data_IF_089217145110
#
_entry.id   IF_089217145110
#
_cell.length_a   1.000
_cell.length_b   1.000
_cell.length_c   1.000
_cell.angle_alpha   90.00
_cell.angle_beta   90.00
_cell.angle_gamma   90.00
#
_symmetry.space_group_name_H-M   'P 1'
#
loop_
_entity.id
_entity.type
_entity.pdbx_description
1 polymer ?
#
# COMPACT_ATOMS: atom_id res chain seq x y z
N UNK A 1 -7.42 -10.89 -7.15
CA UNK A 1 -7.46 -10.66 -6.10
C UNK A 1 -5.83 -11.29 -5.65
N UNK A 2 -4.97 -12.48 -5.34
CA UNK A 2 -3.77 -12.55 -4.94
C UNK A 2 -2.92 -12.25 -5.31
N UNK A 3 -3.08 -11.78 -7.09
CA UNK A 3 -1.99 -11.39 -7.45
C UNK A 3 -1.48 -9.76 -7.40
N UNK A 4 -2.44 -9.22 -7.04
CA UNK A 4 -2.44 -7.85 -6.47
C UNK A 4 -1.90 -7.36 -5.11
N UNK A 5 -2.34 -8.29 -4.69
CA UNK A 5 -1.42 -8.37 -2.98
C UNK A 5 -0.17 -9.11 -2.95
N UNK A 6 -0.11 -9.85 -3.81
CA UNK A 6 1.35 -10.84 -3.95
C UNK A 6 2.13 -9.58 -4.72
N UNK A 7 1.42 -8.33 -5.06
CA UNK A 7 2.64 -7.27 -6.01
C UNK A 7 2.68 -6.48 -5.00
N UNK A 8 1.71 -6.11 -4.32
CA UNK A 8 1.53 -4.80 -3.54
C UNK A 8 3.05 -5.34 -1.94
N UNK A 9 2.84 -6.40 -1.78
CA UNK A 9 3.89 -6.75 -0.38
C UNK A 9 4.81 -7.32 -1.26
N UNK A 10 5.18 -7.54 -2.32
CA UNK A 10 6.73 -7.48 -2.88
C UNK A 10 7.34 -6.00 -3.26
N UNK A 11 6.33 -5.77 -3.50
CA UNK A 11 6.56 -4.19 -4.15
C UNK A 11 7.13 -3.39 -2.18
N UNK A 12 6.63 -3.51 -1.24
CA UNK A 12 6.56 -3.00 0.44
C UNK A 12 7.84 -4.20 0.65
N UNK A 13 8.29 -5.35 0.48
CA UNK A 13 9.48 -6.24 0.80
C UNK A 13 11.03 -5.42 0.09
N UNK A 14 10.54 -4.94 -1.15
CA UNK A 14 11.45 -4.07 -2.23
C UNK A 14 11.75 -3.37 -1.19
N UNK A 15 11.03 -2.47 -1.20
CA UNK A 15 11.30 -0.82 -0.10
C UNK A 15 12.11 -1.37 1.39
N UNK A 16 11.90 -2.25 1.54
CA UNK A 16 12.49 -2.68 2.77
C UNK A 16 13.87 -2.91 2.74
N UNK A 17 13.99 -3.36 1.77
CA UNK A 17 15.38 -4.06 1.98
C UNK A 17 16.71 -2.98 1.17
N UNK A 18 15.95 -2.27 0.27
CA UNK A 18 16.47 -0.66 -0.50
C UNK A 18 17.08 0.63 0.81
N UNK A 19 15.67 0.42 2.31
CA UNK A 19 16.01 0.93 2.84
C UNK A 19 17.29 0.73 3.84
N UNK A 20 17.52 -0.73 3.77
CA UNK A 20 18.51 -1.56 4.60
C UNK A 20 20.20 -1.11 3.94
N UNK A 21 19.92 -0.76 2.87
CA UNK A 21 21.45 -0.67 2.10
C UNK A 21 21.68 0.98 2.58
N UNK A 22 21.17 1.68 3.36
CA UNK A 22 21.26 3.23 3.78
C UNK A 22 21.63 4.37 3.62
N UNK A 23 21.56 4.14 2.22
CA UNK A 23 22.38 5.69 1.25
C UNK A 23 21.11 5.91 0.39
N UNK A 24 21.80 7.13 -0.08
CA UNK A 24 20.34 8.14 -0.88
C UNK A 24 19.32 7.57 -2.15
N UNK A 25 20.51 7.00 -2.65
CA UNK A 25 19.91 6.43 -3.91
C UNK A 25 18.67 5.51 -3.33
N UNK A 26 18.98 4.31 -2.67
CA UNK A 26 18.18 3.38 -2.17
C UNK A 26 16.96 3.77 -1.52
N UNK A 27 17.22 4.87 -0.59
CA UNK A 27 16.20 5.52 -0.08
C UNK A 27 14.89 6.28 -0.66
N UNK A 28 15.63 6.81 -2.16
CA UNK A 28 14.52 7.26 -2.83
C UNK A 28 14.05 6.26 -3.77
N UNK A 29 15.03 5.01 -4.11
CA UNK A 29 13.74 3.72 -4.52
C UNK A 29 12.84 3.35 -3.57
N UNK A 30 12.92 3.04 -2.36
CA UNK A 30 11.80 2.94 -1.01
C UNK A 30 10.91 4.09 -1.09
N UNK A 31 11.12 5.17 -1.22
CA UNK A 31 10.44 6.14 -0.90
C UNK A 31 8.95 5.93 -2.28
N UNK A 32 9.70 5.83 -3.57
CA UNK A 32 9.16 5.41 -4.65
C UNK A 32 8.25 4.17 -4.69
N UNK A 33 8.67 2.94 -4.07
CA UNK A 33 7.75 1.86 -3.80
C UNK A 33 7.14 1.70 -3.24
N UNK A 34 7.02 2.69 -1.87
CA UNK A 34 6.30 2.55 -0.82
C UNK A 34 5.39 3.43 -1.30
N UNK A 35 4.91 4.77 -1.92
CA UNK A 35 3.71 5.71 -2.37
C UNK A 35 2.96 5.14 -3.66
N UNK A 36 3.92 4.30 -4.57
CA UNK A 36 3.22 3.45 -5.48
C UNK A 36 2.38 2.11 -4.65
N UNK A 37 3.02 1.42 -3.82
CA UNK A 37 2.16 0.67 -3.41
C UNK A 37 0.59 1.04 -2.58
N UNK A 38 1.12 1.95 -1.87
CA UNK A 38 -0.25 2.85 -1.42
C UNK A 38 -1.22 3.27 -1.92
N UNK A 39 -0.71 3.72 -3.44
CA UNK A 39 -1.01 4.71 -4.38
C UNK A 39 -2.00 3.45 -5.08
N UNK A 40 -1.71 1.87 -5.37
CA UNK A 40 -2.17 1.24 -6.02
C UNK A 40 -3.34 0.61 -4.83
N UNK A 41 -3.28 0.30 -3.69
CA UNK A 41 -4.17 -0.04 -2.52
C UNK A 41 -5.48 0.78 -2.36
N UNK A 42 -5.04 2.08 -2.68
CA UNK A 42 -6.07 3.09 -2.23
C UNK A 42 -6.57 2.89 -3.95
N UNK A 43 -6.22 3.21 -4.57
CA UNK A 43 -7.01 2.67 -5.85
C UNK A 43 -8.14 1.83 -6.33
N UNK A 44 -7.40 0.82 -5.37
CA UNK A 44 -8.12 -1.03 -5.58
C UNK A 44 -9.59 -0.75 -4.37
N UNK A 45 -9.04 0.03 -3.50
CA UNK A 45 -10.04 0.19 -2.40
C UNK A 45 -11.31 0.72 -3.07
N UNK A 46 -10.63 1.89 -3.93
CA UNK A 46 -11.92 2.84 -4.50
C UNK A 46 -12.67 2.06 -5.30
N UNK A 47 -12.11 0.94 -6.32
CA UNK A 47 -12.37 0.17 -7.05
C UNK A 47 -13.89 -0.70 -6.86
N UNK A 48 -12.85 -1.45 -6.09
CA UNK A 48 -14.10 -2.56 -4.93
C UNK A 48 -15.16 -2.02 -4.63
N UNK A 49 -15.13 -0.94 -4.21
CA UNK A 49 -16.00 -0.13 -3.22
C UNK A 49 -17.57 0.10 -4.82
N UNK A 50 -16.85 0.54 -5.84
CA UNK A 50 -17.47 1.58 -6.73
C UNK A 50 -18.29 -0.06 -7.52
N UNK A 51 -17.52 -1.45 -7.40
CA UNK A 51 -18.10 -2.67 -8.01
C UNK A 51 -19.02 -3.11 -6.60
N UNK A 52 -18.92 -3.30 -5.78
CA UNK A 52 -20.20 -3.73 -4.80
C UNK A 52 -20.91 -2.52 -4.19
N UNK A 53 -21.01 -1.40 -4.54
CA UNK A 53 -22.28 -0.41 -4.95
C UNK A 53 -23.01 -0.46 -6.23
N UNK A 54 -22.38 -0.82 -7.03
CA UNK A 54 -22.97 -1.14 -8.47
C UNK A 54 -23.84 -2.58 -8.31
N UNK A 55 -23.09 -3.39 -8.17
CA UNK A 55 -24.03 -4.46 -7.89
C UNK A 55 -25.21 -5.14 -7.07
N UNK A 56 -25.53 -3.21 -6.83
CA UNK A 56 -27.03 -3.56 -6.14
C UNK A 56 -27.56 -1.96 -6.43
N UNK A 57 -28.16 -1.73 -7.11
CA UNK A 57 -29.03 -0.48 -7.97
C UNK A 57 -29.37 0.19 -6.41
N UNK A 58 -29.86 -0.12 -5.47
CA UNK A 58 -30.31 0.66 -4.54
C UNK A 58 -29.46 1.60 -3.63
N UNK A 59 -28.01 0.27 -3.05
CA UNK A 59 -26.97 0.84 -2.52
C UNK A 59 -26.54 1.86 -3.36
N UNK A 60 -26.13 1.83 -4.75
CA UNK A 60 -25.32 2.88 -5.47
C UNK A 60 -26.11 4.25 -5.24
N UNK A 61 -27.55 4.10 -5.32
CA UNK A 61 -28.76 5.30 -5.51
C UNK A 61 -28.78 5.88 -4.07
N UNK A 62 -28.56 5.24 -3.07
CA UNK A 62 -28.73 6.12 -1.71
C UNK A 62 -27.17 6.47 -1.28
N UNK A 63 -26.13 5.98 -1.62
CA UNK A 63 -24.52 6.14 -1.51
C UNK A 63 -24.06 7.78 -1.18
N UNK A 64 -23.88 7.94 -0.64
CA UNK A 64 -23.62 9.93 -0.58
C UNK A 64 -22.19 10.05 -0.81
N UNK A 65 -21.44 9.65 -0.60
CA UNK A 65 -20.33 10.22 -1.50
C UNK A 65 -19.51 9.35 -2.94
N UNK A 66 -20.42 9.62 -4.25
CA UNK A 66 -20.66 9.11 -5.10
C UNK A 66 -19.70 10.31 -5.84
N UNK A 67 -19.60 11.64 -5.81
CA UNK A 67 -18.48 12.23 -6.19
C UNK A 67 -17.33 12.33 -5.97
N UNK A 68 -16.72 11.74 -4.88
CA UNK A 68 -15.70 11.29 -4.07
C UNK A 68 -15.19 9.90 -4.30
N UNK A 69 -16.30 8.98 -4.58
CA UNK A 69 -15.95 7.60 -5.05
C UNK A 69 -15.51 8.06 -6.73
N UNK A 70 -16.06 8.57 -7.25
CA UNK A 70 -15.81 8.43 -9.14
C UNK A 70 -14.09 9.37 -8.98
N UNK A 71 -14.31 10.61 -8.29
CA UNK A 71 -12.73 11.38 -8.10
C UNK A 71 -11.69 10.28 -8.27
N UNK A 72 -11.92 9.24 -6.89
CA UNK A 72 -10.53 8.79 -6.50
C UNK A 72 -10.70 6.73 -7.88
N UNK A 73 -11.62 6.91 -8.80
CA UNK A 73 -11.34 6.09 -10.18
C UNK A 73 -10.12 6.65 -11.00
N UNK A 74 -9.61 8.28 -10.62
CA UNK A 74 -8.98 8.74 -11.79
C UNK A 74 -7.39 8.36 -11.39
N UNK A 75 -6.38 9.21 -11.85
CA UNK A 75 -5.19 9.62 -11.35
C UNK A 75 -4.74 10.51 -10.10
N UNK A 76 -5.63 11.41 -9.58
CA UNK A 76 -5.18 11.97 -8.39
C UNK A 76 -4.70 11.21 -7.29
N UNK A 77 -3.87 10.90 -6.61
CA UNK A 77 -3.61 10.62 -5.26
C UNK A 77 -4.48 11.20 -4.34
N UNK A 78 -4.33 12.44 -4.08
CA UNK A 78 -5.09 13.52 -3.59
C UNK A 78 -6.28 13.14 -3.15
N UNK A 79 -7.16 12.82 -4.32
CA UNK A 79 -8.40 11.56 -4.55
C UNK A 79 -8.56 11.18 -3.79
N UNK A 80 -7.92 9.84 -4.07
CA UNK A 80 -7.58 8.15 -3.98
C UNK A 80 -7.75 8.38 -2.05
N UNK A 81 -6.62 9.53 -1.12
CA UNK A 81 -6.71 9.55 -0.04
C UNK A 81 -7.78 10.08 0.53
N UNK A 82 -8.19 11.12 -0.28
CA UNK A 82 -9.64 11.52 0.56
C UNK A 82 -10.98 10.73 0.71
N UNK A 83 -11.09 10.14 -0.12
CA UNK A 83 -11.73 8.74 -0.50
C UNK A 83 -11.82 7.55 0.92
N UNK A 84 -10.44 7.73 0.81
CA UNK A 84 -10.09 6.31 1.68
C UNK A 84 -10.29 6.96 3.13
N UNK A 85 -9.64 8.43 3.56
CA UNK A 85 -10.72 9.25 4.36
C UNK A 85 -11.83 9.13 4.90
N UNK A 86 -12.69 9.70 3.74
CA UNK A 86 -13.96 9.62 4.03
C UNK A 86 -14.83 8.18 4.76
N UNK A 87 -14.29 6.91 3.65
CA UNK A 87 -14.47 5.75 4.15
C UNK A 87 -13.89 5.12 5.38
N UNK A 88 -13.42 5.95 6.34
CA UNK A 88 -12.62 5.68 7.33
C UNK A 88 -11.43 4.50 7.30
N UNK A 89 -10.91 4.24 6.59
CA UNK A 89 -9.52 3.68 6.14
C UNK A 89 -8.55 4.16 6.92
N UNK A 90 -8.41 5.68 6.53
CA UNK A 90 -7.50 6.19 6.39
C UNK A 90 -7.54 7.77 7.61
N UNK A 91 -6.47 7.37 8.41
CA UNK A 91 -6.97 8.58 9.86
C UNK A 91 -6.81 9.85 9.32
N UNK A 92 -7.03 11.41 10.03
CA UNK A 92 -7.30 12.88 9.39
C UNK A 92 -5.54 12.69 10.08
N UNK A 93 -4.80 12.49 10.71
CA UNK A 93 -3.57 12.39 10.74
C UNK A 93 -2.57 11.40 9.30
N UNK A 94 -3.18 10.56 9.64
CA UNK A 94 -2.54 9.75 8.38
C UNK A 94 -3.12 10.53 6.95
N UNK A 95 -3.61 10.79 6.94
CA UNK A 95 -4.35 11.73 5.78
C UNK A 95 -3.25 12.53 5.50
N UNK A 96 -2.90 13.28 6.38
CA UNK A 96 -2.07 14.53 6.41
C UNK A 96 -0.31 14.45 6.10
N UNK A 97 -0.12 13.00 6.82
CA UNK A 97 1.70 12.76 6.46
C UNK A 97 1.17 11.89 4.93
N UNK A 98 0.32 11.22 4.59
CA UNK A 98 1.02 10.75 3.27
C UNK A 98 0.83 11.64 2.24
N UNK A 99 -0.11 12.38 2.63
CA UNK A 99 -0.38 13.79 1.66
C UNK A 99 1.23 14.75 1.38
N UNK A 100 1.55 14.62 2.34
CA UNK A 100 2.87 15.87 2.24
C UNK A 100 4.39 14.45 1.92
N UNK A 101 4.40 13.27 2.58
CA UNK A 101 4.87 12.45 2.27
C UNK A 101 5.38 12.45 0.41
N UNK A 102 4.17 12.34 -0.21
CA UNK A 102 3.20 12.08 -1.36
C UNK A 102 4.16 13.44 -1.91
N UNK A 103 3.95 14.27 -1.58
CA UNK A 103 4.14 16.05 -1.83
C UNK A 103 5.47 16.12 -2.10
N UNK A 104 6.23 15.43 -1.15
CA UNK A 104 7.71 15.22 -1.07
C UNK A 104 8.78 14.28 -1.96
N UNK A 105 7.81 13.02 -1.79
CA UNK A 105 8.56 12.28 -3.20
C UNK A 105 8.60 12.94 -4.60
N UNK A 106 7.22 13.85 -4.93
CA UNK A 106 7.55 14.51 -5.84
C UNK A 106 8.21 15.78 -6.59
N UNK A 107 8.12 16.43 -5.10
CA UNK A 107 9.36 17.35 -5.11
C UNK A 107 10.84 16.62 -5.74
N UNK A 108 11.38 15.61 -4.47
CA UNK A 108 12.86 14.93 -4.98
C UNK A 108 12.76 14.78 -6.71
N UNK A 109 11.32 14.20 -6.95
CA UNK A 109 11.34 13.81 -8.74
C UNK A 109 12.20 15.43 -9.61
N UNK A 110 10.94 15.85 -8.75
CA UNK A 110 11.21 17.04 -10.63
C UNK A 110 12.18 18.16 -9.90
N UNK A 111 13.06 18.88 -8.61
CA UNK A 111 13.57 19.37 -7.88
C UNK A 111 14.81 19.13 -7.88
N UNK A 112 15.27 17.99 -8.11
CA UNK A 112 16.83 17.71 -7.54
C UNK A 112 16.92 17.14 -6.02
N UNK A 113 18.33 17.43 -5.86
CA UNK A 113 18.68 16.68 -4.28
C UNK A 113 18.61 17.85 -3.85
N UNK A 114 17.61 18.61 -2.52
CA UNK A 114 17.93 19.02 -1.46
C UNK A 114 17.66 18.09 -0.34
N UNK A 115 18.27 18.25 0.92
CA UNK A 115 17.67 17.41 2.12
C UNK A 115 18.08 15.76 1.97
N UNK A 116 19.68 15.90 1.01
CA UNK A 116 19.58 14.19 1.04
C UNK A 116 19.73 13.43 2.41
N UNK A 117 20.10 13.62 3.52
CA UNK A 117 20.51 13.80 4.34
C UNK A 117 19.52 12.58 5.56
N UNK A 118 18.13 13.73 4.92
CA UNK A 118 17.35 12.99 5.63
C UNK A 118 16.31 11.66 5.15
N UNK A 119 16.67 11.95 3.68
CA UNK A 119 16.39 10.75 2.99
C UNK A 119 15.98 9.04 3.53
N UNK A 120 17.06 8.67 4.02
CA UNK A 120 17.08 7.38 4.55
C UNK A 120 15.88 7.41 5.81
N UNK A 121 16.03 8.09 6.77
CA UNK A 121 15.03 8.57 8.14
C UNK A 121 13.67 8.54 7.54
N UNK A 122 13.48 9.42 6.35
CA UNK A 122 11.88 9.64 5.61
C UNK A 122 11.52 8.24 5.22
N UNK A 123 12.47 8.24 4.51
CA UNK A 123 11.73 6.58 3.70
C UNK A 123 11.45 5.42 4.70
N UNK A 124 12.55 5.08 5.74
CA UNK A 124 12.00 4.13 6.76
C UNK A 124 10.61 4.79 6.96
N UNK A 125 10.24 6.07 7.67
CA UNK A 125 8.96 6.77 8.35
C UNK A 125 7.90 6.26 7.11
N UNK A 126 8.02 6.80 6.23
CA UNK A 126 7.08 6.43 5.12
C UNK A 126 6.75 4.53 4.98
N UNK A 127 7.57 3.96 4.96
CA UNK A 127 6.96 2.68 4.74
C UNK A 127 6.63 2.16 6.03
N UNK A 128 7.19 2.66 7.48
CA UNK A 128 6.51 2.14 8.45
C UNK A 128 4.63 2.80 9.07
N UNK A 129 4.47 3.86 8.13
CA UNK A 129 3.00 5.06 8.10
C UNK A 129 2.18 3.89 7.15
N UNK A 130 3.32 3.50 5.92
CA UNK A 130 2.14 2.76 4.72
C UNK A 130 1.82 1.59 5.53
N UNK A 131 2.63 0.81 5.43
CA UNK A 131 2.84 -0.79 6.44
C UNK A 131 1.56 -0.87 7.36
N UNK A 132 1.51 0.56 8.57
CA UNK A 132 0.40 0.30 9.37
C UNK A 132 -1.05 0.76 9.01
N UNK A 133 -1.26 1.81 8.05
CA UNK A 133 -2.77 2.06 7.22
C UNK A 133 -2.89 0.77 6.12
N UNK A 134 -2.05 -0.15 5.62
CA UNK A 134 -2.63 -1.08 5.07
C UNK A 134 -2.85 -2.26 5.42
N UNK A 135 -2.02 -2.81 7.11
CA UNK A 135 -2.30 -3.75 7.71
C UNK A 135 -3.42 -3.65 8.48
N UNK A 136 -4.32 -2.57 7.93
CA UNK A 136 -5.80 -2.52 8.38
C UNK A 136 -6.73 -2.84 7.11
N UNK A 137 -5.99 -2.67 5.96
CA UNK A 137 -7.06 -2.87 5.05
C UNK A 137 -8.24 -4.11 5.02
N UNK A 138 -8.90 -4.27 4.43
CA UNK A 138 -10.06 -5.19 4.22
C UNK A 138 -10.11 -5.53 3.18
N UNK A 139 -9.45 -7.02 2.40
CA UNK A 139 -9.64 -7.18 1.33
C UNK A 139 -11.26 -7.86 1.27
N UNK A 140 -12.21 -6.80 0.03
CA UNK A 140 -13.28 -7.01 0.08
C UNK A 140 -14.04 -8.23 -0.59
N UNK A 141 -12.98 -8.54 -1.75
CA UNK A 141 -13.24 -9.83 -2.33
C UNK A 141 -12.10 -10.87 -2.66
N UNK A 142 -12.21 -12.50 -2.25
CA UNK A 142 -11.14 -13.38 -2.35
C UNK A 142 -11.40 -13.57 -3.80
N UNK A 143 -10.51 -13.44 -4.34
CA UNK A 143 -10.67 -15.06 -5.63
C UNK A 143 -9.31 -15.05 -5.69
N UNK A 144 -9.42 -16.43 -5.72
CA UNK A 144 -7.92 -17.19 -6.66
C UNK A 144 -8.19 -18.33 -7.06
N UNK A 145 -7.21 -18.44 -8.13
CA UNK A 145 -7.35 -18.90 -9.31
C UNK A 145 -6.06 -20.46 -9.34
N UNK A 146 -6.56 -21.73 -9.38
CA UNK A 146 -5.81 -22.84 -9.67
C UNK A 146 -3.92 -22.54 -10.26
N UNK A 147 -4.29 -21.81 -11.41
CA UNK A 147 -2.92 -21.27 -12.23
C UNK A 147 -2.40 -19.79 -11.72
N UNK A 148 -2.49 -19.40 -10.20
CA UNK A 148 -2.22 -18.02 -9.91
C UNK A 148 -0.54 -18.01 -9.46
N UNK A 149 -0.17 -17.76 -9.72
CA UNK A 149 1.47 -17.12 -9.79
C UNK A 149 1.68 -16.08 -8.77
N UNK A 150 2.39 -16.63 -7.56
CA UNK A 150 2.79 -15.61 -6.89
C UNK A 150 4.23 -15.10 -7.28
N UNK A 151 5.08 -13.62 -7.24
CA UNK A 151 6.27 -13.26 -7.18
C UNK A 151 6.82 -13.85 -6.17
N UNK A 152 7.94 -14.38 -6.16
CA UNK A 152 9.42 -15.21 -5.60
C UNK A 152 9.03 -14.39 -3.86
N UNK A 153 9.23 -13.01 -3.79
CA UNK A 153 9.77 -12.66 -2.49
C UNK A 153 8.20 -12.75 -2.12
N UNK A 154 6.87 -12.36 -2.33
CA UNK A 154 5.57 -12.39 -1.75
C UNK A 154 5.63 -13.49 -1.11
N UNK A 155 6.35 -14.91 -1.85
CA UNK A 155 5.22 -16.12 -1.05
C UNK A 155 5.97 -16.14 0.28
N UNK A 156 6.83 -15.86 1.08
CA UNK A 156 6.78 -15.49 2.52
C UNK A 156 5.53 -15.09 3.29
N UNK A 157 4.93 -13.87 2.46
CA UNK A 157 4.28 -13.41 3.31
C UNK A 157 2.56 -14.50 3.06
N UNK A 158 2.60 -15.23 2.20
CA UNK A 158 1.36 -16.17 1.90
C UNK A 158 1.18 -17.42 2.32
N UNK A 159 0.26 -17.76 3.11
CA UNK A 159 -0.02 -18.98 4.04
C UNK A 159 0.48 -19.98 2.87
N UNK A 160 0.86 -21.28 3.88
CA UNK A 160 0.97 -22.51 2.96
C UNK A 160 0.30 -23.44 3.91
N UNK A 161 -0.03 -24.70 2.95
CA UNK A 161 -0.52 -25.81 3.15
C UNK A 161 0.33 -26.79 4.51
N UNK A 162 0.37 -26.93 5.79
CA UNK A 162 1.36 -27.53 5.81
C UNK A 162 1.43 -29.07 5.71
N UNK A 163 0.61 -29.51 5.31
CA UNK A 163 0.32 -31.12 4.55
C UNK A 163 1.29 -31.18 3.26
N UNK A 164 1.16 -30.49 2.22
CA UNK A 164 1.59 -30.62 0.76
C UNK A 164 2.38 -29.44 0.18
N UNK A 165 2.70 -27.94 1.59
CA UNK A 165 3.93 -27.24 1.01
C UNK A 165 3.35 -26.08 0.45
N UNK A 166 1.87 -26.24 -0.44
CA UNK A 166 1.48 -25.47 -1.10
C UNK A 166 0.59 -24.33 -0.62
N UNK A 167 0.82 -22.99 -1.33
CA UNK A 167 0.26 -21.97 -1.27
C UNK A 167 -1.27 -22.14 -0.78
N UNK A 168 -1.81 -21.26 -0.08
CA UNK A 168 -3.43 -21.28 -0.04
C UNK A 168 -3.28 -19.70 0.78
N UNK A 169 -3.29 -18.83 -0.26
CA UNK A 169 -3.70 -17.71 -0.11
C UNK A 169 -4.87 -16.89 0.81
N UNK A 170 -5.39 -16.38 1.79
CA UNK A 170 -5.63 -15.87 2.06
C UNK A 170 -6.18 -14.65 2.80
N UNK A 171 -7.40 -13.93 3.16
CA UNK A 171 -7.81 -12.64 3.15
C UNK A 171 -7.18 -11.95 5.00
N UNK A 172 -6.13 -12.72 5.59
CA UNK A 172 -5.15 -11.99 6.26
C UNK A 172 -3.62 -12.10 5.63
N UNK A 173 -3.07 -12.83 5.03
CA UNK A 173 -2.20 -12.80 4.22
C UNK A 173 -1.80 -11.21 4.28
N UNK A 174 -2.39 -10.59 3.59
CA UNK A 174 -1.88 -9.42 3.59
C UNK A 174 -1.61 -7.73 4.73
N UNK A 175 -2.61 -7.80 5.35
CA UNK A 175 -2.55 -7.90 6.74
C UNK A 175 -1.23 -7.68 7.34
N UNK A 176 -0.91 -9.36 7.38
CA UNK A 176 0.03 -10.23 8.07
C UNK A 176 1.37 -9.82 7.59
N UNK A 177 1.76 -9.35 6.44
CA UNK A 177 2.44 -9.49 5.55
C UNK A 177 2.85 -7.96 5.80
N UNK A 178 2.50 -6.73 5.52
CA UNK A 178 2.52 -5.69 5.83
C UNK A 178 2.94 -5.59 7.90
N UNK A 179 2.22 -5.82 8.51
CA UNK A 179 2.68 -6.09 9.88
C UNK A 179 4.28 -6.44 9.72
N UNK A 180 4.61 -7.59 9.13
CA UNK A 180 5.56 -8.53 9.38
C UNK A 180 6.57 -7.56 8.56
N UNK A 181 6.93 -7.16 7.31
CA UNK A 181 7.26 -5.66 6.88
C UNK A 181 7.68 -4.61 7.86
N UNK A 182 6.81 -4.34 8.67
CA UNK A 182 6.70 -3.32 9.46
C UNK A 182 7.88 -3.11 10.21
N UNK A 183 8.17 -4.53 11.32
CA UNK A 183 8.32 -5.04 12.63
C UNK A 183 10.06 -5.52 11.84
N UNK A 184 10.12 -5.26 10.65
CA UNK A 184 11.36 -6.15 10.52
C UNK A 184 12.21 -4.58 9.92
N UNK A 185 11.51 -2.93 10.12
CA UNK A 185 12.29 -1.81 10.20
C UNK A 185 13.15 -1.75 11.40
N UNK A 186 14.60 -1.29 11.23
CA UNK A 186 15.65 -1.17 11.97
C UNK A 186 15.74 0.74 11.55
N UNK A 187 14.84 1.54 13.13
CA UNK A 187 15.11 2.49 12.72
C UNK A 187 16.88 2.62 13.25
N UNK A 188 17.48 2.18 14.20
CA UNK A 188 18.91 2.86 14.72
C UNK A 188 20.05 2.55 13.58
N UNK A 189 19.81 2.00 12.43
CA UNK A 189 20.54 1.82 11.64
C UNK A 189 20.03 2.82 10.52
N UNK A 190 19.33 3.83 10.58
CA UNK A 190 19.11 4.53 9.80
C UNK A 190 18.89 6.58 10.20
N UNK A 191 19.52 6.29 11.18
CA UNK A 191 19.52 7.59 12.24
C UNK A 191 21.18 8.04 12.10
#
# INVERSE_FOLDING_TARGET
>A
MVKFIAGVLEQLDVALEHISKGDVHNARFSLMMTDNALELTLHRFARDKLGELKAWDRKWDAYPHKDELLAAQGQHFDRKVKFAHTEGMISTEDKATVLSLHGFRNQLHHAGLHHEQVLPSLSAFYLDVVCRILADYRVSHWSHGSKTSVPYRARKYISTSSKTGRLIPNGKDFNRGCSDIRNRLDFDHVA
#
